data_IF_831055808210
#
_entry.id   IF_831055808210
#
_cell.length_a   1.000
_cell.length_b   1.000
_cell.length_c   1.000
_cell.angle_alpha   90.00
_cell.angle_beta   90.00
_cell.angle_gamma   90.00
#
_symmetry.space_group_name_H-M   'P 1'
#
loop_
_entity.id
_entity.type
_entity.pdbx_description
1 polymer ?
#
# COMPACT_ATOMS: atom_id res chain seq x y z
N UNK A 1 4.52 -22.10 -43.39
CA UNK A 1 3.38 -22.57 -42.80
C UNK A 1 3.39 -22.62 -40.97
N UNK A 2 3.03 -21.53 -40.36
CA UNK A 2 3.39 -20.82 -39.59
C UNK A 2 2.88 -21.67 -38.35
N UNK A 3 3.48 -22.39 -37.50
CA UNK A 3 3.06 -22.83 -36.08
C UNK A 3 2.07 -21.60 -35.29
N UNK A 4 1.17 -21.80 -34.91
CA UNK A 4 0.52 -21.24 -33.68
C UNK A 4 1.18 -21.60 -32.36
N UNK A 5 1.13 -20.80 -31.91
CA UNK A 5 2.08 -20.56 -30.26
C UNK A 5 0.75 -21.01 -29.56
N UNK A 6 0.75 -22.33 -28.32
CA UNK A 6 0.06 -22.91 -27.13
C UNK A 6 -0.45 -21.93 -26.32
N UNK A 7 -1.70 -21.90 -25.74
CA UNK A 7 -2.45 -21.30 -24.90
C UNK A 7 -1.26 -21.06 -23.58
N UNK A 8 -0.71 -19.87 -23.02
CA UNK A 8 -0.19 -19.64 -22.11
C UNK A 8 -0.89 -19.27 -20.60
N UNK A 9 -0.57 -20.21 -20.04
CA UNK A 9 -1.12 -20.89 -18.70
C UNK A 9 -1.47 -19.53 -17.41
N UNK A 10 -2.15 -19.70 -17.24
CA UNK A 10 -2.81 -18.42 -15.84
C UNK A 10 -1.86 -18.45 -14.54
N UNK A 11 -1.21 -17.72 -14.68
CA UNK A 11 -0.34 -17.45 -13.88
C UNK A 11 -0.97 -17.34 -11.92
N UNK A 12 -0.31 -18.34 -11.96
CA UNK A 12 -1.25 -18.54 -10.06
C UNK A 12 -0.11 -17.89 -9.22
N UNK A 13 0.55 -16.83 -9.27
CA UNK A 13 1.49 -16.10 -8.54
C UNK A 13 0.24 -15.86 -7.18
N UNK A 14 0.69 -16.25 -6.02
CA UNK A 14 0.68 -16.02 -4.49
C UNK A 14 0.70 -14.52 -4.43
N UNK A 15 -0.51 -13.40 -4.51
CA UNK A 15 -0.15 -12.38 -4.66
C UNK A 15 0.88 -11.93 -2.83
N UNK A 16 2.27 -11.21 -3.43
CA UNK A 16 2.96 -11.22 -1.81
C UNK A 16 2.63 -9.33 -1.61
N UNK A 17 0.98 -9.15 -0.83
CA UNK A 17 0.54 -8.36 -0.45
C UNK A 17 1.90 -7.57 0.37
N UNK A 18 2.61 -6.46 0.24
CA UNK A 18 3.41 -6.50 1.38
C UNK A 18 3.87 -4.66 1.17
N UNK A 19 2.48 -4.25 1.43
CA UNK A 19 2.35 -3.31 2.34
C UNK A 19 1.89 -3.15 3.86
N UNK A 20 1.82 -2.46 4.84
CA UNK A 20 1.28 -2.76 6.30
C UNK A 20 2.32 -3.75 6.55
N UNK A 21 3.66 -3.52 6.75
CA UNK A 21 4.16 -4.36 7.36
C UNK A 21 5.55 -3.43 8.29
N UNK A 22 5.53 -3.56 9.37
CA UNK A 22 4.67 -3.93 10.54
C UNK A 22 3.24 -3.61 10.40
N UNK A 23 2.11 -4.42 10.53
CA UNK A 23 0.39 -3.97 10.13
C UNK A 23 0.69 -3.11 11.68
N UNK A 24 -0.04 -1.89 10.96
CA UNK A 24 -0.76 -0.31 12.32
C UNK A 24 -1.81 -0.51 11.66
N UNK A 25 -2.55 -1.06 12.43
CA UNK A 25 -4.09 -0.29 12.26
C UNK A 25 -4.63 0.90 12.50
N UNK A 26 -4.29 2.15 12.96
CA UNK A 26 -4.04 3.25 12.70
C UNK A 26 -4.23 3.97 11.05
N UNK A 27 -3.57 3.09 10.05
CA UNK A 27 -2.80 3.58 8.85
C UNK A 27 -4.07 3.26 8.03
N UNK A 28 -4.43 1.78 8.76
CA UNK A 28 -5.39 0.81 7.62
C UNK A 28 -6.95 1.62 7.10
N UNK A 29 -7.35 1.88 6.51
CA UNK A 29 -8.51 2.18 5.89
C UNK A 29 -9.29 1.01 5.11
N UNK A 30 -10.36 1.24 4.83
CA UNK A 30 -11.57 0.46 3.73
C UNK A 30 -11.00 1.01 2.19
N UNK A 31 -11.75 0.04 1.52
CA UNK A 31 -10.86 0.23 0.40
C UNK A 31 -12.20 0.98 -0.30
N UNK A 32 -13.76 1.38 0.21
CA UNK A 32 -14.78 2.09 0.38
C UNK A 32 -14.32 4.08 0.91
N UNK A 33 -13.28 3.57 1.72
CA UNK A 33 -13.11 5.30 2.16
C UNK A 33 -11.53 5.78 1.30
N UNK A 34 -11.03 4.81 1.16
CA UNK A 34 -10.07 4.73 -0.33
C UNK A 34 -10.82 5.29 -1.45
N UNK A 35 -11.53 4.84 -1.56
CA UNK A 35 -12.52 5.53 -3.14
C UNK A 35 -12.48 7.01 -3.38
N UNK A 36 -13.44 6.83 -1.95
CA UNK A 36 -14.26 8.18 -1.17
C UNK A 36 -13.10 9.33 -1.59
N UNK A 37 -11.96 9.02 -0.87
CA UNK A 37 -10.41 10.16 -0.77
C UNK A 37 -10.12 10.11 -2.27
N UNK A 38 -9.39 9.46 -2.89
CA UNK A 38 -9.23 9.17 -4.25
C UNK A 38 -10.24 9.73 -5.43
N UNK A 39 -11.69 9.99 -4.99
CA UNK A 39 -12.23 10.32 -5.81
C UNK A 39 -12.38 8.86 -7.26
N UNK A 40 -12.17 7.78 -6.86
CA UNK A 40 -12.23 6.92 -7.70
C UNK A 40 -13.07 5.45 -7.43
N UNK A 41 -13.53 4.36 -8.55
CA UNK A 41 -14.12 3.16 -8.03
C UNK A 41 -13.37 2.75 -6.97
N UNK A 42 -14.32 1.84 -6.13
CA UNK A 42 -13.24 0.75 -5.04
C UNK A 42 -12.91 -0.47 -5.88
N UNK A 43 -13.11 -0.99 -7.31
CA UNK A 43 -12.31 -1.85 -8.42
C UNK A 43 -11.25 -1.23 -8.55
N UNK A 44 -11.17 0.23 -9.02
CA UNK A 44 -9.89 0.70 -9.48
C UNK A 44 -9.00 0.62 -8.16
N UNK A 45 -9.54 1.00 -6.54
CA UNK A 45 -8.54 0.89 -5.79
C UNK A 45 -8.15 -0.47 -5.25
N UNK A 46 -8.62 -1.05 -5.61
CA UNK A 46 -8.25 -2.86 -5.85
C UNK A 46 -6.86 -3.40 -6.73
N UNK A 47 -7.32 -2.42 -7.86
CA UNK A 47 -6.44 -2.74 -8.69
C UNK A 47 -4.83 -1.88 -8.45
N UNK A 48 -5.41 -1.13 -7.51
CA UNK A 48 -4.18 -0.08 -6.97
C UNK A 48 -3.31 -0.89 -6.27
N UNK A 49 -3.88 -1.54 -4.76
CA UNK A 49 -3.47 -2.22 -4.31
C UNK A 49 -2.56 -3.30 -4.30
N UNK A 50 -3.38 -4.30 -5.39
CA UNK A 50 -2.15 -5.13 -6.38
C UNK A 50 -1.29 -4.90 -7.02
N UNK A 51 -1.56 -3.47 -7.59
CA UNK A 51 0.21 -3.19 -8.69
C UNK A 51 0.64 -2.39 -7.90
N UNK A 52 0.73 -1.48 -7.13
CA UNK A 52 1.45 -0.61 -6.19
C UNK A 52 1.72 -0.97 -4.88
N UNK A 53 1.20 -2.00 -4.04
CA UNK A 53 1.52 -2.29 -3.13
C UNK A 53 1.08 -1.03 -1.91
N UNK A 54 -0.31 -0.87 -2.28
CA UNK A 54 -0.50 0.71 -1.00
C UNK A 54 -1.43 -0.15 0.15
N UNK A 55 -1.43 -1.59 0.42
CA UNK A 55 -2.41 -2.05 1.18
C UNK A 55 -2.32 -3.78 0.98
N UNK A 56 -2.78 -4.03 2.07
CA UNK A 56 -2.81 -5.37 2.24
C UNK A 56 -4.55 -6.12 2.51
N UNK A 57 -4.08 -7.46 2.49
CA UNK A 57 -5.18 -8.34 2.25
C UNK A 57 -4.73 -9.30 4.15
N UNK A 58 -6.37 -8.89 4.65
CA UNK A 58 -6.62 -9.13 6.18
C UNK A 58 -7.97 -10.11 5.88
N UNK A 59 -7.53 -11.56 6.23
CA UNK A 59 -9.06 -12.15 6.24
C UNK A 59 -9.87 -12.00 5.42
N UNK A 60 -9.50 -11.99 3.95
CA UNK A 60 -10.47 -11.97 3.41
C UNK A 60 -10.69 -10.26 2.57
N UNK A 61 -10.62 -9.64 3.67
CA UNK A 61 -10.81 -7.97 3.28
C UNK A 61 -9.42 -6.93 2.88
N UNK A 62 -9.85 -6.05 2.13
CA UNK A 62 -8.50 -5.39 1.47
C UNK A 62 -8.44 -4.27 2.54
N UNK A 63 -7.70 -4.44 2.71
CA UNK A 63 -7.24 -2.84 3.90
C UNK A 63 -6.31 -1.91 2.87
N UNK A 64 -6.19 -0.82 2.72
CA UNK A 64 -5.35 0.17 2.24
C UNK A 64 -4.80 1.28 3.30
N UNK A 65 -3.58 1.28 3.22
CA UNK A 65 -2.98 1.92 4.12
C UNK A 65 -2.72 3.68 3.54
N UNK A 66 -3.71 4.63 4.13
CA UNK A 66 -3.95 5.99 4.01
C UNK A 66 -2.84 6.93 3.68
N UNK A 67 -1.59 6.87 4.20
CA UNK A 67 -0.51 7.53 3.75
C UNK A 67 0.29 7.04 2.49
N UNK A 68 0.30 5.88 2.16
CA UNK A 68 0.71 5.23 1.06
C UNK A 68 -0.22 5.77 0.44
N UNK A 69 -1.95 5.95 0.44
CA UNK A 69 -2.72 6.30 -1.15
C UNK A 69 -2.37 7.70 -0.90
N UNK A 70 -2.46 8.63 0.19
CA UNK A 70 -1.96 9.70 -0.26
C UNK A 70 -0.78 9.75 -0.56
N UNK A 71 0.13 9.60 -0.71
CA UNK A 71 1.95 9.46 -1.64
C UNK A 71 1.34 8.99 -2.99
N UNK A 72 0.80 7.83 -3.68
CA UNK A 72 0.46 7.52 -4.81
C UNK A 72 -0.39 7.91 -5.27
N UNK A 73 -1.37 9.13 -4.74
CA UNK A 73 -2.20 10.07 -5.33
C UNK A 73 -1.37 11.64 -5.65
N UNK A 74 -0.78 12.02 -5.29
CA UNK A 74 0.42 13.32 -5.56
C UNK A 74 1.53 12.43 -6.46
N UNK A 75 2.14 11.04 -6.38
CA UNK A 75 3.14 10.22 -7.18
C UNK A 75 4.37 10.75 -6.39
N UNK A 76 4.21 10.18 -5.58
CA UNK A 76 5.34 10.44 -4.34
C UNK A 76 6.04 9.08 -4.16
N UNK A 77 6.70 8.60 -5.68
CA UNK A 77 7.39 7.14 -5.76
C UNK A 77 8.33 6.96 -4.94
N UNK A 78 9.11 8.14 -4.25
CA UNK A 78 10.29 7.88 -2.99
C UNK A 78 9.70 7.61 -2.16
N UNK A 79 8.45 8.17 -1.54
CA UNK A 79 7.50 8.10 -0.77
C UNK A 79 6.95 6.52 -0.19
N UNK A 80 6.51 6.16 -1.52
CA UNK A 80 6.07 4.78 -1.51
C UNK A 80 6.96 3.49 -1.63
N UNK A 81 8.23 4.01 -2.05
CA UNK A 81 9.06 2.90 -1.82
C UNK A 81 10.33 3.27 -0.40
N UNK A 82 10.21 3.64 0.64
CA UNK A 82 10.66 3.90 1.77
C UNK A 82 9.46 3.22 2.75
N UNK A 83 8.06 3.28 2.21
CA UNK A 83 6.86 2.97 2.80
C UNK A 83 7.01 1.37 2.61
N UNK A 84 7.43 1.08 1.56
CA UNK A 84 7.50 -0.42 1.52
C UNK A 84 8.79 -1.17 1.78
N UNK A 85 9.84 -0.77 2.02
CA UNK A 85 11.02 -0.68 2.80
C UNK A 85 10.81 -1.36 4.30
N UNK A 86 9.87 -0.73 4.61
CA UNK A 86 9.20 -0.58 5.95
C UNK A 86 10.09 0.53 6.75
N UNK A 87 10.42 1.74 6.14
CA UNK A 87 10.97 2.96 7.06
C UNK A 87 10.07 3.78 6.99
N UNK A 88 9.18 3.98 8.37
CA UNK A 88 8.16 5.01 8.61
C UNK A 88 8.50 6.07 8.53
N UNK A 89 9.99 6.16 9.07
CA UNK A 89 10.26 7.27 10.27
C UNK A 89 10.70 8.03 9.36
N UNK A 90 11.34 8.14 8.31
CA UNK A 90 11.52 8.96 7.11
C UNK A 90 11.03 10.23 6.82
N UNK A 91 11.48 11.23 6.67
CA UNK A 91 10.59 12.48 6.53
C UNK A 91 9.71 12.66 5.91
N UNK A 92 10.37 12.11 4.43
CA UNK A 92 9.22 11.74 3.46
C UNK A 92 8.16 11.14 3.36
N UNK A 93 7.89 9.98 3.98
CA UNK A 93 6.71 9.50 4.14
C UNK A 93 5.85 9.79 5.65
N UNK A 94 6.61 10.46 6.30
CA UNK A 94 6.87 10.67 8.13
C UNK A 94 5.32 11.81 7.59
N UNK A 95 6.20 13.09 6.83
CA UNK A 95 4.85 13.99 6.67
C UNK A 95 3.35 13.28 6.23
N UNK A 96 3.52 11.95 5.40
CA UNK A 96 1.97 11.80 4.83
C UNK A 96 1.50 11.14 6.61
N UNK A 97 1.82 10.12 6.97
CA UNK A 97 1.33 10.09 8.29
C UNK A 97 1.32 10.87 9.39
N UNK A 98 1.86 12.36 9.41
CA UNK A 98 1.46 13.73 10.26
C UNK A 98 0.24 14.20 9.19
N UNK A 99 -0.20 14.03 8.46
CA UNK A 99 -0.89 14.12 7.31
C UNK A 99 -2.38 13.79 7.63
N UNK A 100 -2.43 12.21 7.89
CA UNK A 100 -3.07 11.55 8.43
C UNK A 100 -3.15 11.65 10.30
N UNK A 101 -3.13 12.46 10.95
CA UNK A 101 -3.02 12.12 11.90
C UNK A 101 -2.56 11.28 12.98
N UNK A 102 -1.42 10.55 12.44
CA UNK A 102 -0.66 9.24 12.80
C UNK A 102 0.33 9.90 13.40
N UNK A 103 1.03 9.20 15.04
CA UNK A 103 2.00 9.62 15.23
C UNK A 103 3.27 8.88 14.73
N UNK A 104 4.15 9.52 14.74
CA UNK A 104 5.69 8.80 14.35
C UNK A 104 5.94 8.01 15.62
N UNK A 105 6.20 8.57 16.48
CA UNK A 105 6.65 7.59 17.73
C UNK A 105 6.20 6.98 17.86
N UNK A 106 5.12 6.03 17.46
CA UNK A 106 5.30 4.42 17.55
C UNK A 106 6.27 3.86 17.00
N UNK A 107 6.52 4.16 15.80
CA UNK A 107 7.66 3.45 14.67
C UNK A 107 8.97 3.68 14.98
N UNK A 108 9.44 4.52 16.29
CA UNK A 108 10.75 4.80 17.05
C UNK A 108 11.21 3.13 17.70
N UNK A 109 10.41 2.60 17.68
CA UNK A 109 11.20 1.34 18.78
C UNK A 109 12.38 0.24 17.99
N UNK A 110 13.44 0.76 18.23
CA UNK A 110 14.73 0.12 17.87
C UNK A 110 15.37 0.91 18.50
N UNK A 111 16.23 1.62 18.65
CA UNK A 111 17.42 1.99 19.07
C UNK A 111 17.60 3.11 20.48
N UNK A 112 18.27 1.84 21.21
CA UNK A 112 18.88 2.23 22.69
C UNK A 112 18.64 1.04 23.36
N UNK A 113 19.26 -0.05 22.98
CA UNK A 113 19.63 -0.99 23.99
C UNK A 113 21.44 -1.61 23.90
#
# INVERSE_FOLDING_TARGET
MSASPAPQALSTTRRKDVALVPFYRPEAISTREAALIAGVSVVTIRVWVERHCIGRRVGGVVLVSQPALLAHLEGDEEALKLYRQGNRTDPRIGAYFERCGIPLSVFEVGGAA
#
